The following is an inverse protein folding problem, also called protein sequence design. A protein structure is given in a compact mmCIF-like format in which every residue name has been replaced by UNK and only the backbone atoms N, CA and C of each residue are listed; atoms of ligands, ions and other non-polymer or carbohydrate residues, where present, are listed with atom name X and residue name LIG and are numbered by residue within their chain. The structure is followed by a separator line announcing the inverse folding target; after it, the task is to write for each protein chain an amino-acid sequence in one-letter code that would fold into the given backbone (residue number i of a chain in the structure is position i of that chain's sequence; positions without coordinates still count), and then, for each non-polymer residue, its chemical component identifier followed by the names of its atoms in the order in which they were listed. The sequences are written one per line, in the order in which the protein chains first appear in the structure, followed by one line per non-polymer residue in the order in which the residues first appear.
data_IF_134826402251
#
_entry.id   IF_134826402251
#
_cell.length_a   1.000
_cell.length_b   1.000
_cell.length_c   1.000
_cell.angle_alpha   90.00
_cell.angle_beta   90.00
_cell.angle_gamma   90.00
#
_symmetry.space_group_name_H-M   'P 1'
#
loop_
_entity.id
_entity.type
_entity.pdbx_description
1 polymer ?
#
# COMPACT_ATOMS: atom_id res chain seq x y z
N UNK A 1 52.67 -5.94 -116.84
CA UNK A 1 54.47 -5.95 -116.77
C UNK A 1 54.12 -6.46 -114.94
N UNK A 2 54.65 -7.16 -115.18
CA UNK A 2 54.74 -7.54 -113.64
C UNK A 2 55.40 -7.09 -112.61
N UNK A 3 54.90 -6.83 -110.93
CA UNK A 3 55.20 -8.66 -110.11
C UNK A 3 53.60 -9.09 -109.09
N UNK A 4 54.07 -10.16 -109.06
CA UNK A 4 53.39 -11.16 -108.16
C UNK A 4 53.93 -10.63 -106.91
N UNK A 5 53.14 -11.16 -105.50
CA UNK A 5 53.55 -12.17 -104.55
C UNK A 5 52.41 -12.10 -103.44
N UNK A 6 51.71 -13.43 -103.56
CA UNK A 6 51.34 -13.75 -102.40
C UNK A 6 52.12 -14.46 -101.58
N UNK A 7 51.90 -14.65 -100.25
CA UNK A 7 52.76 -15.13 -99.22
C UNK A 7 51.93 -15.78 -98.58
N UNK A 8 51.76 -16.48 -98.65
CA UNK A 8 50.85 -17.38 -97.40
C UNK A 8 52.01 -17.56 -95.89
N UNK A 9 50.28 -18.03 -94.71
CA UNK A 9 50.58 -19.02 -94.00
C UNK A 9 51.91 -18.45 -92.75
N UNK A 10 51.15 -18.38 -90.68
CA UNK A 10 51.14 -19.35 -90.03
C UNK A 10 50.16 -19.25 -89.12
N UNK A 11 49.49 -20.45 -88.43
CA UNK A 11 48.80 -20.48 -87.49
C UNK A 11 49.38 -20.08 -86.07
N UNK A 12 48.85 -19.08 -85.05
CA UNK A 12 49.16 -18.87 -83.62
C UNK A 12 48.42 -19.05 -83.02
N UNK A 13 48.60 -20.30 -81.78
CA UNK A 13 48.87 -20.77 -80.23
C UNK A 13 47.36 -20.00 -79.81
N UNK A 14 46.47 -21.46 -78.89
CA UNK A 14 45.93 -21.03 -77.97
C UNK A 14 46.29 -20.79 -76.64
N UNK A 15 45.56 -19.14 -75.75
CA UNK A 15 46.11 -19.05 -74.56
C UNK A 15 44.38 -19.29 -73.80
N UNK A 16 44.57 -20.16 -73.51
CA UNK A 16 43.19 -20.38 -72.10
C UNK A 16 43.99 -20.14 -71.23
N UNK A 17 43.12 -18.55 -70.52
CA UNK A 17 43.20 -18.37 -69.44
C UNK A 17 42.25 -18.49 -68.52
N UNK A 18 41.69 -19.35 -67.86
CA UNK A 18 41.16 -20.09 -67.03
C UNK A 18 41.01 -18.30 -65.54
N UNK A 19 40.27 -17.55 -65.53
CA UNK A 19 39.91 -16.77 -64.52
C UNK A 19 39.61 -17.15 -63.18
N UNK A 20 40.29 -17.40 -62.04
CA UNK A 20 40.18 -17.68 -60.99
C UNK A 20 38.90 -17.77 -60.38
N UNK A 21 37.55 -18.26 -60.09
CA UNK A 21 36.42 -17.94 -59.05
C UNK A 21 37.44 -17.86 -58.07
N UNK A 22 37.26 -16.59 -56.71
CA UNK A 22 37.67 -16.65 -56.02
C UNK A 22 36.48 -16.60 -55.06
N UNK A 23 35.27 -17.74 -54.61
CA UNK A 23 34.58 -17.93 -53.68
C UNK A 23 34.42 -16.55 -52.50
N UNK A 24 34.26 -15.25 -52.58
CA UNK A 24 33.52 -14.13 -52.30
C UNK A 24 33.09 -15.03 -50.80
N UNK A 25 33.21 -15.13 -49.68
CA UNK A 25 32.27 -15.82 -48.36
C UNK A 25 31.03 -14.91 -48.17
N UNK A 26 29.56 -15.39 -48.53
CA UNK A 26 28.28 -14.55 -47.43
C UNK A 26 28.70 -14.46 -46.37
N UNK A 27 28.82 -13.24 -45.99
CA UNK A 27 28.61 -12.96 -44.54
C UNK A 27 27.15 -12.31 -44.27
N UNK A 28 26.29 -13.48 -44.95
CA UNK A 28 24.70 -13.56 -44.23
C UNK A 28 24.35 -13.62 -43.49
N UNK A 29 25.22 -14.10 -42.22
CA UNK A 29 24.78 -14.67 -41.10
C UNK A 29 24.56 -14.10 -39.43
N UNK A 30 25.18 -12.27 -39.94
CA UNK A 30 25.15 -11.66 -38.60
C UNK A 30 23.84 -10.42 -38.75
N UNK A 31 23.45 -10.00 -39.83
CA UNK A 31 22.04 -9.09 -40.33
C UNK A 31 20.86 -9.87 -39.56
N UNK A 32 20.67 -11.39 -39.68
CA UNK A 32 19.36 -12.28 -39.23
C UNK A 32 19.23 -11.87 -37.96
N UNK A 33 20.92 -12.44 -36.63
CA UNK A 33 20.83 -12.55 -35.80
C UNK A 33 20.95 -11.50 -34.86
N UNK A 34 21.23 -9.94 -35.26
CA UNK A 34 21.08 -8.47 -34.96
C UNK A 34 19.55 -8.15 -34.85
N UNK A 35 18.76 -8.60 -35.55
CA UNK A 35 17.58 -7.73 -35.13
C UNK A 35 16.88 -9.04 -34.99
N UNK A 36 16.76 -10.15 -34.77
CA UNK A 36 16.26 -11.33 -33.76
C UNK A 36 16.57 -10.92 -32.01
N UNK A 37 17.73 -10.51 -31.76
CA UNK A 37 18.32 -10.34 -30.60
C UNK A 37 18.01 -8.96 -30.43
N UNK A 38 17.88 -7.41 -31.23
CA UNK A 38 17.11 -6.08 -31.37
C UNK A 38 15.77 -5.94 -30.96
N UNK A 39 15.07 -7.20 -31.95
CA UNK A 39 13.82 -7.41 -30.85
C UNK A 39 13.63 -8.22 -29.76
N UNK A 40 14.16 -9.12 -29.42
CA UNK A 40 14.11 -9.65 -28.27
C UNK A 40 14.24 -8.88 -26.86
N UNK A 41 15.62 -7.68 -27.10
CA UNK A 41 15.60 -6.99 -26.30
C UNK A 41 14.90 -5.75 -25.60
N UNK A 42 14.04 -5.64 -26.94
CA UNK A 42 12.93 -4.76 -26.85
C UNK A 42 11.86 -5.27 -26.42
N UNK A 43 11.78 -6.50 -26.87
CA UNK A 43 10.04 -6.99 -25.83
C UNK A 43 10.33 -7.16 -24.92
N UNK A 44 11.75 -7.73 -23.69
CA UNK A 44 12.30 -7.48 -22.71
C UNK A 44 12.46 -6.64 -22.39
N UNK A 45 12.50 -5.24 -22.43
CA UNK A 45 12.36 -3.84 -22.32
C UNK A 45 11.20 -3.37 -21.51
N UNK A 46 10.27 -3.88 -22.62
CA UNK A 46 9.08 -3.33 -22.62
C UNK A 46 8.17 -4.15 -21.88
N UNK A 47 8.17 -5.50 -21.32
CA UNK A 47 7.88 -6.41 -20.20
C UNK A 47 8.64 -5.60 -19.03
N UNK A 48 9.35 -5.48 -19.14
CA UNK A 48 10.47 -4.82 -17.71
C UNK A 48 9.71 -3.29 -17.59
N UNK A 49 9.03 -2.71 -18.26
CA UNK A 49 8.52 -1.39 -18.28
C UNK A 49 7.07 -1.99 -17.83
N UNK A 50 6.41 -2.42 -18.28
CA UNK A 50 4.90 -3.19 -18.10
C UNK A 50 5.01 -3.69 -16.45
N UNK A 51 5.86 -4.77 -15.97
CA UNK A 51 5.82 -4.81 -14.69
C UNK A 51 5.87 -4.09 -13.75
N UNK A 52 6.77 -2.98 -14.07
CA UNK A 52 7.56 -1.33 -13.21
C UNK A 52 6.11 -1.01 -12.94
N UNK A 53 5.21 -0.11 -13.88
CA UNK A 53 4.44 0.04 -14.29
C UNK A 53 3.06 -0.78 -13.31
N UNK A 54 2.45 -2.17 -13.50
CA UNK A 54 1.81 -2.68 -12.79
C UNK A 54 2.03 -2.97 -11.00
N UNK A 55 3.11 -2.89 -10.65
CA UNK A 55 4.19 -2.57 -9.59
C UNK A 55 3.64 -0.95 -9.21
N UNK A 56 3.96 -0.10 -9.45
CA UNK A 56 3.74 1.44 -9.58
C UNK A 56 2.20 1.63 -9.12
N UNK A 57 1.34 0.75 -9.92
CA UNK A 57 -0.30 1.06 -10.07
C UNK A 57 -1.02 0.53 -8.38
N UNK A 58 -0.41 -0.60 -7.95
CA UNK A 58 -0.66 -1.59 -7.38
C UNK A 58 0.09 -0.59 -5.70
N UNK A 59 1.21 -0.47 -5.66
CA UNK A 59 1.91 0.56 -4.75
C UNK A 59 1.00 2.03 -4.29
N UNK A 60 0.17 2.48 -4.79
CA UNK A 60 0.33 3.81 -5.21
C UNK A 60 -1.73 3.76 -4.84
N UNK A 61 -2.57 2.58 -4.92
CA UNK A 61 -3.47 1.98 -4.49
C UNK A 61 -3.70 2.03 -2.95
N UNK A 62 -2.25 1.23 -2.14
CA UNK A 62 -2.28 1.22 -0.52
C UNK A 62 -1.95 2.19 0.35
N UNK A 63 -1.41 3.94 -0.70
CA UNK A 63 -1.33 4.81 -0.16
C UNK A 63 -2.44 5.60 -0.01
N UNK A 64 -3.34 5.71 -0.95
CA UNK A 64 -4.27 6.67 -1.41
C UNK A 64 -5.57 6.35 -0.13
N UNK A 65 -5.86 5.28 0.15
CA UNK A 65 -6.84 5.01 0.64
C UNK A 65 -6.97 5.27 2.56
N UNK A 66 -6.13 5.92 2.61
CA UNK A 66 -6.13 6.31 4.42
C UNK A 66 -6.56 8.04 3.70
N UNK A 67 -7.56 8.12 4.01
CA UNK A 67 -7.61 9.68 4.48
C UNK A 67 -7.51 10.19 5.64
N UNK A 68 -6.56 11.52 5.61
CA UNK A 68 -5.57 11.87 6.46
C UNK A 68 -6.59 12.37 7.65
N UNK A 69 -8.10 12.92 6.63
CA UNK A 69 -8.50 13.70 7.74
C UNK A 69 -9.51 13.03 9.19
N UNK A 70 -9.15 13.13 10.45
CA UNK A 70 -10.32 12.80 11.54
C UNK A 70 -11.63 13.01 11.35
N UNK A 71 -12.39 11.81 11.16
CA UNK A 71 -13.63 11.95 11.23
C UNK A 71 -14.31 12.47 12.20
N UNK A 72 -15.15 13.41 12.26
CA UNK A 72 -15.31 14.67 12.84
C UNK A 72 -16.83 14.41 12.91
N UNK A 73 -17.85 13.84 14.24
CA UNK A 73 -18.78 13.17 14.42
C UNK A 73 -19.32 14.37 15.42
N UNK A 74 -20.70 14.86 15.05
CA UNK A 74 -22.15 15.93 15.56
C UNK A 74 -22.62 15.06 16.30
N UNK A 75 -22.78 15.21 17.73
CA UNK A 75 -23.37 14.99 18.44
C UNK A 75 -25.07 15.40 18.61
N UNK A 76 -26.20 14.58 19.13
CA UNK A 76 -27.64 14.69 19.23
C UNK A 76 -27.61 14.38 20.82
N UNK A 77 -28.50 15.04 20.85
CA UNK A 77 -28.85 15.04 22.64
C UNK A 77 -30.55 14.34 22.53
N UNK A 78 -30.36 12.91 22.75
CA UNK A 78 -32.20 12.05 22.72
C UNK A 78 -32.43 12.50 24.16
N UNK A 79 -31.47 12.28 25.38
CA UNK A 79 -32.09 12.23 26.31
C UNK A 79 -31.62 13.62 27.65
N UNK A 80 -31.64 14.04 28.52
CA UNK A 80 -31.22 14.49 29.96
C UNK A 80 -31.86 13.76 30.89
N UNK A 81 -31.02 13.27 31.80
CA UNK A 81 -31.15 12.68 33.17
C UNK A 81 -30.71 13.55 34.43
N UNK A 82 -31.11 13.68 35.33
CA UNK A 82 -30.66 14.24 36.64
C UNK A 82 -28.89 13.66 37.13
N UNK A 83 -28.41 14.64 37.75
CA UNK A 83 -27.13 14.26 37.70
C UNK A 83 -26.72 15.26 39.19
N UNK A 84 -26.19 14.18 40.11
CA UNK A 84 -25.36 15.62 41.80
C UNK A 84 -24.72 16.37 41.09
N UNK A 85 -24.61 17.32 41.03
CA UNK A 85 -24.19 18.67 40.65
C UNK A 85 -22.70 18.96 41.67
N UNK A 86 -22.88 18.30 42.60
CA UNK A 86 -21.60 17.64 43.96
C UNK A 86 -20.60 16.83 43.55
N UNK A 87 -21.09 15.67 42.66
CA UNK A 87 -20.16 14.99 41.73
C UNK A 87 -19.33 15.47 40.88
N UNK A 88 -17.56 15.36 41.41
CA UNK A 88 -16.64 15.10 40.43
C UNK A 88 -16.35 13.94 39.65
N UNK A 89 -17.20 13.71 38.52
CA UNK A 89 -17.00 12.67 38.22
C UNK A 89 -15.78 12.60 37.36
N UNK A 90 -15.40 11.17 37.70
CA UNK A 90 -13.69 10.60 37.14
C UNK A 90 -13.91 9.39 35.61
N UNK A 91 -14.62 8.36 36.72
CA UNK A 91 -15.03 7.39 35.68
C UNK A 91 -16.96 6.85 35.63
N UNK A 92 -17.53 6.89 34.58
CA UNK A 92 -18.94 6.23 34.86
C UNK A 92 -18.55 4.87 34.11
N UNK A 93 -20.12 4.27 34.25
CA UNK A 93 -20.64 2.76 33.58
C UNK A 93 -21.91 2.30 33.44
N UNK A 94 -22.13 2.17 32.49
CA UNK A 94 -24.00 1.42 32.59
C UNK A 94 -23.96 0.37 32.69
N UNK A 95 -24.39 -0.12 33.53
CA UNK A 95 -24.52 -1.80 33.86
C UNK A 95 -25.80 -2.48 33.68
N UNK A 96 -26.73 -1.89 32.81
CA UNK A 96 -28.07 -2.23 32.08
C UNK A 96 -28.71 -1.93 33.49
N UNK A 97 -30.71 -1.93 33.04
CA UNK A 97 -31.47 -1.79 33.81
C UNK A 97 -31.92 -0.38 34.41
N UNK A 98 -31.18 0.72 33.77
CA UNK A 98 -31.31 2.07 33.84
C UNK A 98 -30.27 2.28 35.38
N UNK A 99 -29.47 1.61 35.45
CA UNK A 99 -28.36 1.47 36.79
C UNK A 99 -26.64 2.06 36.34
N UNK A 100 -26.36 2.89 36.59
CA UNK A 100 -24.85 3.24 36.34
C UNK A 100 -24.50 3.06 37.52
N UNK A 101 -23.17 2.93 37.25
CA UNK A 101 -21.96 2.66 38.21
C UNK A 101 -20.77 4.06 37.78
N UNK A 102 -20.32 4.80 38.97
CA UNK A 102 -19.70 5.84 39.27
C UNK A 102 -18.97 5.92 40.13
N UNK A 103 -17.32 6.36 39.38
CA UNK A 103 -16.17 6.91 40.73
C UNK A 103 -15.92 8.64 40.46
N UNK A 104 -16.16 8.90 41.50
CA UNK A 104 -15.66 10.56 41.95
C UNK A 104 -14.39 10.95 42.29
N UNK A 105 -13.92 11.72 42.00
CA UNK A 105 -12.60 12.52 42.75
C UNK A 105 -12.71 13.15 43.94
N UNK A 106 -11.55 14.24 44.40
CA UNK A 106 -11.56 15.21 45.51
C UNK A 106 -11.35 14.36 46.76
N UNK A 107 -10.07 14.31 46.92
CA UNK A 107 -9.73 13.93 48.41
C UNK A 107 -10.23 14.27 49.54
N UNK A 108 -10.71 13.39 50.00
CA UNK A 108 -11.52 12.86 51.38
C UNK A 108 -13.37 13.21 50.79
N UNK A 109 -13.23 13.03 49.63
CA UNK A 109 -14.99 13.16 49.10
C UNK A 109 -15.01 11.73 47.88
N UNK A 110 -13.77 11.10 47.52
CA UNK A 110 -14.01 10.09 46.80
C UNK A 110 -14.61 9.08 46.55
N UNK A 111 -15.63 8.20 45.94
CA UNK A 111 -16.50 7.39 46.65
C UNK A 111 -16.88 6.93 44.62
N UNK A 112 -17.13 5.15 44.90
CA UNK A 112 -17.38 4.47 43.94
C UNK A 112 -19.25 4.57 44.43
N UNK A 113 -20.31 4.66 43.67
CA UNK A 113 -21.37 4.61 43.53
C UNK A 113 -22.69 4.00 42.75
N UNK A 114 -23.32 3.36 42.96
CA UNK A 114 -24.92 3.01 42.10
C UNK A 114 -25.59 4.42 42.54
N UNK A 115 -25.42 4.33 41.07
CA UNK A 115 -26.68 5.22 40.65
C UNK A 115 -28.11 5.26 39.41
N UNK A 116 -29.46 5.21 40.54
CA UNK A 116 -30.26 5.48 39.32
C UNK A 116 -30.14 6.04 38.58
N UNK A 117 -30.48 5.74 36.54
CA UNK A 117 -30.46 6.64 35.74
C UNK A 117 -31.35 7.92 35.64
N UNK A 118 -32.59 7.06 35.84
CA UNK A 118 -33.88 8.09 35.78
C UNK A 118 -33.81 9.35 36.61
N UNK A 119 -33.57 9.20 37.80
CA UNK A 119 -33.77 10.30 38.74
C UNK A 119 -32.27 10.59 39.07
N UNK A 120 -31.18 10.31 39.10
CA UNK A 120 -30.04 10.65 39.22
C UNK A 120 -29.40 10.88 40.68
N UNK A 121 -30.45 9.51 41.33
CA UNK A 121 -30.24 9.17 43.30
C UNK A 121 -29.42 7.99 43.24
N UNK A 122 -28.64 8.60 43.83
CA UNK A 122 -27.55 7.60 44.82
C UNK A 122 -28.16 6.38 44.91
N UNK A 123 -28.15 4.98 45.20
CA UNK A 123 -28.73 3.99 45.85
C UNK A 123 -27.70 3.40 46.72
N UNK A 124 -26.27 3.38 46.21
CA UNK A 124 -25.66 2.62 46.93
C UNK A 124 -24.31 3.20 46.92
N UNK A 125 -23.57 3.78 48.51
CA UNK A 125 -22.08 4.70 48.15
C UNK A 125 -21.17 4.25 48.87
N UNK A 126 -20.03 3.50 48.46
CA UNK A 126 -18.73 3.19 48.91
C UNK A 126 -17.95 4.38 48.98
N UNK A 127 -17.50 5.05 50.11
CA UNK A 127 -16.45 6.31 50.49
C UNK A 127 -14.92 5.43 50.12
N UNK A 128 -14.41 5.64 49.64
CA UNK A 128 -12.76 5.99 49.46
C UNK A 128 -11.72 6.66 50.57
N UNK A 129 -10.81 5.90 50.96
CA UNK A 129 -10.12 6.44 52.07
C UNK A 129 -9.72 8.27 51.37
N UNK A 130 -9.85 8.92 52.44
CA UNK A 130 -9.52 10.40 52.45
C UNK A 130 -8.18 10.65 51.94
N UNK A 131 -7.03 9.55 51.55
CA UNK A 131 -5.35 9.90 51.13
C UNK A 131 -5.65 9.74 49.15
N UNK A 132 -7.13 9.25 49.29
CA UNK A 132 -7.08 8.70 47.90
C UNK A 132 -8.09 9.89 46.51
N UNK A 133 -6.99 9.87 45.37
CA UNK A 133 -8.34 10.65 44.85
C UNK A 133 -8.99 9.36 43.54
N UNK A 134 -10.16 9.45 43.64
CA UNK A 134 -10.59 8.49 42.58
C UNK A 134 -11.08 9.17 40.97
N UNK A 135 -10.75 7.84 40.70
CA UNK A 135 -10.50 7.98 38.84
C UNK A 135 -11.09 7.44 38.45
N UNK A 136 -10.82 6.42 37.16
CA UNK A 136 -11.78 5.72 36.11
C UNK A 136 -12.38 4.41 36.57
N UNK A 137 -13.79 4.37 36.06
CA UNK A 137 -14.43 2.67 36.61
C UNK A 137 -14.68 2.24 35.10
N UNK A 138 -14.30 1.00 35.51
CA UNK A 138 -14.66 0.13 34.43
C UNK A 138 -15.52 -1.23 35.40
N UNK A 139 -16.14 -2.21 34.71
CA UNK A 139 -16.60 -3.64 35.08
C UNK A 139 -15.41 -4.91 34.27
N UNK A 140 -14.68 -5.48 35.16
CA UNK A 140 -13.92 -6.26 34.59
C UNK A 140 -14.50 -8.06 34.93
N UNK A 141 -15.15 -8.54 34.09
CA UNK A 141 -15.98 -9.92 34.99
C UNK A 141 -16.97 -9.27 36.00
N UNK A 142 -16.73 -10.17 37.34
CA UNK A 142 -17.90 -9.12 38.55
C UNK A 142 -17.48 -8.28 39.21
N UNK A 143 -16.40 -7.58 38.94
CA UNK A 143 -14.85 -6.70 39.75
C UNK A 143 -15.16 -5.43 39.60
N UNK A 144 -15.23 -4.39 40.11
CA UNK A 144 -15.12 -3.29 39.54
C UNK A 144 -13.74 -2.80 39.75
N UNK A 145 -12.89 -1.85 39.11
CA UNK A 145 -11.63 -1.58 38.77
C UNK A 145 -11.84 0.15 38.55
N UNK A 146 -11.50 0.57 39.91
CA UNK A 146 -11.06 2.35 40.00
C UNK A 146 -9.97 2.46 40.70
#
# INVERSE_FOLDING_TARGET
MAPNKLVKRKPGRRFNSAEPNFPMASSATSIFNYNRVAVLTTIVAVLGVVVLLGISSNVRSVLVTVDPTPKIHAIQVLNEFPHDPKAFTQGLLYAGNDKLFESTGLYGQSSVRRVALQTGKVEIIQMMDSSYFGEGLTLLGDRFAS
#
